data_IF_427130037795
#
_entry.id   IF_427130037795
#
_cell.length_a   1.000
_cell.length_b   1.000
_cell.length_c   1.000
_cell.angle_alpha   90.00
_cell.angle_beta   90.00
_cell.angle_gamma   90.00
#
_symmetry.space_group_name_H-M   'P 1'
#
loop_
_entity.id
_entity.type
_entity.pdbx_description
1 polymer ?
#
# COMPACT_ATOMS: atom_id res chain seq x y z
N UNK A 1 71.08 7.40 -20.45
CA UNK A 1 69.56 7.94 -20.47
C UNK A 1 69.03 6.60 -20.72
N UNK A 2 68.03 6.48 -19.14
CA UNK A 2 67.22 4.96 -19.27
C UNK A 2 66.13 5.65 -19.84
N UNK A 3 65.78 4.88 -20.91
CA UNK A 3 64.51 4.64 -21.09
C UNK A 3 63.35 4.02 -20.36
N UNK A 4 62.50 4.90 -19.60
CA UNK A 4 61.72 3.88 -18.33
C UNK A 4 60.44 3.35 -19.69
N UNK A 5 60.14 1.78 -19.14
CA UNK A 5 59.40 0.91 -19.57
C UNK A 5 58.07 1.38 -19.76
N UNK A 6 57.56 2.05 -21.12
CA UNK A 6 56.06 2.48 -20.72
C UNK A 6 55.33 1.29 -20.46
N UNK A 7 54.38 1.17 -19.48
CA UNK A 7 53.48 0.22 -19.42
C UNK A 7 52.81 0.02 -20.86
N UNK A 8 52.70 -1.42 -21.19
CA UNK A 8 52.22 -2.06 -22.14
C UNK A 8 50.89 -1.83 -22.26
N UNK A 9 49.91 -1.71 -23.12
CA UNK A 9 48.46 -1.23 -23.29
C UNK A 9 47.68 -2.34 -22.57
N UNK A 10 47.87 -3.65 -22.53
CA UNK A 10 47.33 -4.59 -22.46
C UNK A 10 47.25 -4.71 -20.78
N UNK A 11 47.96 -3.94 -20.29
CA UNK A 11 48.55 -4.16 -18.48
C UNK A 11 47.22 -2.94 -17.59
N UNK A 12 47.35 -2.35 -18.78
CA UNK A 12 46.29 -1.15 -18.20
C UNK A 12 45.02 -1.55 -18.74
N UNK A 13 44.59 -2.14 -19.28
CA UNK A 13 43.62 -3.02 -20.12
C UNK A 13 42.75 -3.90 -18.95
N UNK A 14 43.86 -4.60 -18.05
CA UNK A 14 43.28 -6.02 -16.98
C UNK A 14 43.43 -4.79 -15.99
N UNK A 15 44.03 -3.66 -15.49
CA UNK A 15 43.30 -2.96 -14.15
C UNK A 15 41.97 -2.70 -14.45
N UNK A 16 41.78 -2.08 -15.51
CA UNK A 16 39.86 -1.48 -16.05
C UNK A 16 39.13 -2.71 -15.55
N UNK A 17 39.49 -4.02 -16.39
CA UNK A 17 38.59 -5.30 -15.52
C UNK A 17 38.69 -5.42 -14.34
N UNK A 18 39.44 -5.00 -13.47
CA UNK A 18 39.61 -5.26 -12.12
C UNK A 18 38.72 -4.44 -11.45
N UNK A 19 38.81 -2.90 -11.97
CA UNK A 19 38.27 -2.21 -10.96
C UNK A 19 36.64 -2.11 -11.60
N UNK A 20 35.99 -2.46 -12.41
CA UNK A 20 34.88 -2.44 -13.43
C UNK A 20 34.26 -3.90 -12.26
N UNK A 21 35.31 -4.96 -12.30
CA UNK A 21 34.31 -6.01 -11.30
C UNK A 21 34.00 -5.74 -9.84
N UNK A 22 34.91 -4.79 -9.50
CA UNK A 22 34.65 -4.21 -8.29
C UNK A 22 33.81 -3.30 -8.03
N UNK A 23 33.72 -2.44 -8.99
CA UNK A 23 32.21 -1.25 -9.01
C UNK A 23 31.03 -2.06 -9.17
N UNK A 24 31.05 -3.29 -9.59
CA UNK A 24 29.49 -4.25 -9.71
C UNK A 24 29.26 -4.88 -8.66
N UNK A 25 30.40 -5.16 -8.10
CA UNK A 25 30.19 -6.31 -6.65
C UNK A 25 29.83 -5.41 -5.41
N UNK A 26 30.38 -3.72 -5.66
CA UNK A 26 30.14 -2.90 -4.80
C UNK A 26 28.67 -2.55 -4.80
N UNK A 27 28.01 -2.37 -6.39
CA UNK A 27 27.15 -2.31 -6.48
C UNK A 27 26.06 -3.20 -5.81
N UNK A 28 26.21 -4.02 -6.07
CA UNK A 28 25.40 -5.56 -5.85
C UNK A 28 25.45 -5.19 -4.13
N UNK A 29 26.37 -5.17 -3.39
CA UNK A 29 26.21 -4.79 -2.01
C UNK A 29 25.40 -3.58 -1.37
N UNK A 30 25.52 -2.67 -2.24
CA UNK A 30 24.52 -1.72 -2.11
C UNK A 30 23.15 -1.53 -2.30
N UNK A 31 22.84 -2.29 -3.06
CA UNK A 31 21.77 -2.24 -3.43
C UNK A 31 21.09 -3.38 -2.80
N UNK A 32 21.76 -4.51 -2.17
CA UNK A 32 20.79 -5.43 -1.39
C UNK A 32 20.47 -4.60 0.03
N UNK A 33 21.83 -3.76 0.63
CA UNK A 33 21.71 -3.05 1.81
C UNK A 33 20.43 -1.76 1.87
N UNK A 34 20.04 -1.30 0.55
CA UNK A 34 19.31 -0.66 0.33
C UNK A 34 18.19 -0.93 0.18
N UNK A 35 17.79 -2.66 0.00
CA UNK A 35 16.81 -3.42 -0.22
C UNK A 35 16.32 -3.50 1.31
N UNK A 36 17.44 -3.80 2.56
CA UNK A 36 16.77 -4.19 4.01
C UNK A 36 16.88 -3.07 4.72
N UNK A 37 17.33 -1.66 4.39
CA UNK A 37 16.89 -0.52 4.80
C UNK A 37 15.34 0.14 4.17
N UNK A 38 15.01 -0.56 3.05
CA UNK A 38 13.57 -0.30 3.07
C UNK A 38 12.84 -1.44 3.42
N UNK A 39 13.22 -2.61 3.61
CA UNK A 39 12.10 -3.54 4.59
C UNK A 39 12.19 -3.04 6.06
N UNK A 40 13.49 -3.01 6.56
CA UNK A 40 12.85 -2.38 8.12
C UNK A 40 12.40 -1.18 7.94
N UNK A 41 11.95 -0.11 6.93
CA UNK A 41 11.41 1.32 6.96
C UNK A 41 10.52 1.02 7.28
N UNK A 42 9.82 0.13 6.23
CA UNK A 42 8.23 -0.29 5.94
C UNK A 42 7.98 -0.70 6.87
N UNK A 43 8.89 -2.02 7.75
CA UNK A 43 8.25 -2.36 8.67
C UNK A 43 7.79 -1.60 10.29
N UNK A 44 8.98 -0.61 10.30
CA UNK A 44 8.51 0.32 11.33
C UNK A 44 7.67 1.53 11.11
N UNK A 45 7.17 1.60 9.93
CA UNK A 45 5.76 2.48 9.68
C UNK A 45 4.82 1.77 10.07
N UNK A 46 4.93 0.34 9.55
CA UNK A 46 3.59 -1.12 9.93
C UNK A 46 3.03 -1.18 11.27
N UNK A 47 2.36 -0.24 11.78
CA UNK A 47 1.37 -0.57 12.87
C UNK A 47 0.93 -1.96 12.64
N UNK A 48 0.68 -2.93 13.57
CA UNK A 48 0.49 -4.17 13.67
C UNK A 48 -1.45 -3.96 13.04
N UNK A 49 -1.75 -4.65 11.55
CA UNK A 49 -2.94 -4.17 11.27
C UNK A 49 -4.11 -5.32 12.44
N UNK A 50 -4.68 -4.18 12.23
CA UNK A 50 -5.64 -5.43 13.21
C UNK A 50 -6.30 -6.85 12.78
N UNK A 51 -6.14 -7.46 13.54
CA UNK A 51 -6.55 -9.13 13.26
C UNK A 51 -8.24 -8.90 13.04
N UNK A 52 -8.48 -9.41 11.14
CA UNK A 52 -9.70 -9.30 11.04
C UNK A 52 -9.87 -10.23 9.94
N UNK A 53 -10.89 -11.03 9.94
CA UNK A 53 -11.00 -12.37 8.58
C UNK A 53 -12.15 -12.41 8.04
N UNK A 54 -12.05 -12.16 7.00
CA UNK A 54 -13.55 -12.58 5.73
C UNK A 54 -13.67 -13.82 5.68
N UNK A 55 -15.29 -13.54 5.73
CA UNK A 55 -16.14 -14.92 6.09
C UNK A 55 -16.29 -14.61 4.75
N UNK A 56 -16.86 -13.74 3.93
CA UNK A 56 -17.98 -13.98 2.86
C UNK A 56 -17.44 -13.10 2.10
N UNK A 57 -17.25 -12.95 0.41
CA UNK A 57 -16.99 -12.37 -0.71
C UNK A 57 -18.40 -12.43 -1.41
N UNK A 58 -19.17 -11.28 -1.46
CA UNK A 58 -20.10 -11.39 -2.79
C UNK A 58 -19.39 -10.01 -3.74
N UNK A 59 -19.94 -10.21 -5.20
CA UNK A 59 -19.70 -9.15 -5.98
C UNK A 59 -19.82 -7.28 -5.31
N UNK A 60 -21.15 -7.20 -4.52
CA UNK A 60 -21.02 -6.09 -3.97
C UNK A 60 -20.96 -5.65 -2.24
N UNK A 61 -20.69 -6.79 -2.05
CA UNK A 61 -20.81 -7.64 -0.56
C UNK A 61 -19.58 -7.75 0.10
N UNK A 62 -18.96 -7.65 1.21
CA UNK A 62 -17.70 -8.14 1.84
C UNK A 62 -18.53 -8.33 3.62
N UNK A 63 -18.49 -9.65 3.73
CA UNK A 63 -18.50 -10.11 5.12
C UNK A 63 -16.99 -10.07 6.13
N UNK A 64 -16.79 -9.50 6.99
CA UNK A 64 -16.23 -9.54 7.71
C UNK A 64 -16.14 -9.84 9.38
N UNK A 65 -15.27 -10.65 9.91
CA UNK A 65 -15.22 -10.72 11.59
C UNK A 65 -14.58 -9.77 12.31
N UNK A 66 -15.22 -9.04 12.50
CA UNK A 66 -14.17 -7.78 13.34
C UNK A 66 -14.04 -8.44 14.87
N UNK A 67 -13.29 -7.87 15.53
CA UNK A 67 -12.74 -8.28 16.95
C UNK A 67 -13.52 -6.95 17.44
N UNK A 68 -14.41 -7.48 18.97
CA UNK A 68 -15.68 -6.71 19.23
C UNK A 68 -15.07 -5.45 19.87
N UNK A 69 -13.28 -5.77 19.79
CA UNK A 69 -12.63 -3.62 20.33
C UNK A 69 -12.85 -2.48 19.32
N UNK A 70 -12.79 -3.37 17.88
CA UNK A 70 -12.51 -2.94 16.51
C UNK A 70 -13.86 -2.28 16.33
N UNK A 71 -13.61 -0.48 15.96
CA UNK A 71 -14.53 -0.07 15.40
C UNK A 71 -14.23 0.81 14.11
N UNK A 72 -15.56 0.65 13.45
CA UNK A 72 -15.58 0.99 11.68
C UNK A 72 -15.86 2.39 11.86
N UNK A 73 -15.41 3.61 11.33
CA UNK A 73 -15.85 4.86 10.86
C UNK A 73 -16.13 4.62 9.04
N UNK A 74 -16.95 4.67 8.40
CA UNK A 74 -17.27 4.51 7.39
C UNK A 74 -16.71 5.86 6.78
N UNK A 75 -15.75 5.98 5.91
CA UNK A 75 -15.40 7.34 5.23
C UNK A 75 -15.92 6.97 3.59
N UNK A 76 -17.06 7.62 3.70
CA UNK A 76 -17.70 7.47 1.99
C UNK A 76 -17.10 9.07 1.01
N UNK A 77 -16.35 8.84 0.43
CA UNK A 77 -16.01 10.03 -0.30
C UNK A 77 -17.20 9.79 -2.17
N UNK A 78 -18.01 10.57 -1.84
CA UNK A 78 -19.16 10.82 -2.93
C UNK A 78 -19.07 11.74 -4.32
N UNK A 79 -18.18 11.21 -5.15
CA UNK A 79 -17.45 12.62 -6.50
C UNK A 79 -18.90 12.56 -7.52
N UNK A 80 -19.97 11.61 -7.44
CA UNK A 80 -21.04 11.35 -8.63
C UNK A 80 -22.22 10.68 -7.91
N UNK A 81 -23.76 11.06 -7.76
CA UNK A 81 -24.93 10.62 -7.54
C UNK A 81 -25.63 10.23 -8.97
N UNK A 82 -26.00 8.74 -8.87
CA UNK A 82 -27.11 9.05 -9.58
C UNK A 82 -27.98 8.51 -9.16
N UNK A 83 -29.24 8.78 -9.68
CA UNK A 83 -30.53 8.93 -9.95
C UNK A 83 -31.04 7.01 -9.00
N UNK A 84 -31.49 7.19 -8.56
CA UNK A 84 -31.44 5.24 -7.69
C UNK A 84 -32.68 4.83 -8.89
N UNK A 85 -31.88 3.60 -9.37
CA UNK A 85 -32.65 2.57 -10.06
C UNK A 85 -33.28 1.12 -9.20
N UNK A 86 -33.63 1.36 -8.42
CA UNK A 86 -33.77 0.30 -7.63
C UNK A 86 -33.03 -0.78 -7.05
N UNK A 87 -32.85 -1.64 -6.64
CA UNK A 87 -32.04 -2.51 -5.84
C UNK A 87 -31.34 -3.71 -6.31
N UNK A 88 -30.23 -3.52 -6.73
CA UNK A 88 -29.32 -4.36 -7.48
C UNK A 88 -29.33 -5.84 -6.43
N UNK A 89 -29.08 -7.21 -7.64
CA UNK A 89 -29.25 -8.16 -7.63
C UNK A 89 -28.58 -8.59 -6.40
N UNK A 90 -29.11 -9.38 -5.79
CA UNK A 90 -28.00 -9.38 -4.38
C UNK A 90 -28.36 -8.96 -3.06
N UNK A 91 -29.24 -7.55 -3.46
CA UNK A 91 -29.03 -6.30 -2.17
C UNK A 91 -30.38 -6.56 -1.66
N UNK A 92 -30.74 -7.61 -0.17
CA UNK A 92 -31.69 -7.27 0.68
C UNK A 92 -32.46 -5.80 0.87
N UNK A 93 -33.63 -5.81 0.07
CA UNK A 93 -34.16 -4.23 0.51
C UNK A 93 -35.24 -4.75 2.01
N UNK A 94 -34.52 -4.01 2.57
CA UNK A 94 -35.52 -3.54 3.87
C UNK A 94 -36.23 -1.75 3.78
N UNK A 95 -37.22 -2.07 4.13
CA UNK A 95 -38.09 -0.68 2.91
C UNK A 95 -37.76 -0.28 5.16
N UNK A 96 -37.49 0.84 5.35
CA UNK A 96 -37.69 1.99 6.33
C UNK A 96 -39.30 2.32 7.01
N UNK A 97 -39.18 1.61 7.73
CA UNK A 97 -40.91 1.76 8.58
C UNK A 97 -41.33 2.96 8.24
N UNK A 98 -42.52 3.15 8.48
CA UNK A 98 -43.25 4.17 8.55
C UNK A 98 -42.62 5.59 8.96
N UNK A 99 -41.80 6.26 8.45
CA UNK A 99 -41.53 7.53 9.81
C UNK A 99 -42.33 8.09 10.02
N UNK A 100 -43.02 8.53 11.09
CA UNK A 100 -44.43 9.32 11.67
C UNK A 100 -42.84 10.49 12.32
N UNK A 101 -43.08 11.74 11.23
CA UNK A 101 -42.31 12.80 11.32
C UNK A 101 -43.06 13.40 12.63
N UNK A 102 -42.16 13.66 13.45
CA UNK A 102 -42.15 14.36 15.01
C UNK A 102 -42.14 15.78 14.33
N UNK A 103 -42.91 16.68 14.12
CA UNK A 103 -42.84 18.19 13.89
C UNK A 103 -42.07 19.05 15.32
N UNK A 104 -40.63 18.34 16.05
CA UNK A 104 -40.26 19.09 16.76
C UNK A 104 -38.80 19.81 16.25
N UNK A 105 -39.02 21.38 16.49
CA UNK A 105 -37.70 22.25 15.85
C UNK A 105 -36.82 21.84 16.75
N UNK A 106 -35.31 20.68 16.25
CA UNK A 106 -34.26 20.11 16.89
C UNK A 106 -33.84 20.93 15.90
N UNK A 107 -33.00 21.65 16.46
CA UNK A 107 -31.89 23.04 15.69
C UNK A 107 -30.31 22.02 15.71
N UNK A 108 -30.02 21.46 14.82
CA UNK A 108 -28.74 20.70 14.81
C UNK A 108 -27.52 21.90 14.95
N UNK A 109 -26.74 21.70 15.69
CA UNK A 109 -25.65 22.60 15.64
C UNK A 109 -24.23 22.18 14.75
N UNK A 110 -23.93 23.46 13.80
CA UNK A 110 -23.61 22.68 12.79
C UNK A 110 -21.49 23.39 12.63
#
# INVERSE_FOLDING_TARGET
>A
MGVEPFLSKAEAATDHTVDLAKVLEDTRKALDKAADRMRASADVSRSDAPSYSVVSLKPNVVELQLPKTLKIHPVINVSQVKLYKGPLEGQTVTRPGLVVGHKGDEEFEV
#
